data_IF_434200255400
#
_entry.id   IF_434200255400
#
_cell.length_a   1.000
_cell.length_b   1.000
_cell.length_c   1.000
_cell.angle_alpha   90.00
_cell.angle_beta   90.00
_cell.angle_gamma   90.00
#
_symmetry.space_group_name_H-M   'P 1'
#
loop_
_entity.id
_entity.type
_entity.pdbx_description
1 polymer ?
#
# COMPACT_ATOMS: atom_id res chain seq x y z
N UNK A 1 13.61 -5.54 -19.61
CA UNK A 1 13.97 -5.67 -18.33
C UNK A 1 12.52 -6.47 -18.25
N UNK A 2 12.45 -7.29 -17.36
CA UNK A 2 11.13 -8.05 -16.89
C UNK A 2 10.88 -7.60 -15.97
N UNK A 3 9.52 -7.50 -15.62
CA UNK A 3 8.72 -6.69 -14.48
C UNK A 3 9.28 -7.18 -12.47
N UNK A 4 10.13 -7.80 -13.18
CA UNK A 4 10.92 -8.67 -11.80
C UNK A 4 12.13 -7.78 -11.58
N UNK A 5 12.73 -7.24 -12.55
CA UNK A 5 13.96 -6.36 -12.11
C UNK A 5 13.84 -4.64 -11.87
N UNK A 6 12.76 -4.50 -11.82
CA UNK A 6 12.14 -3.06 -11.45
C UNK A 6 13.32 -2.61 -9.95
N UNK A 7 13.80 -1.70 -10.18
CA UNK A 7 14.78 -1.84 -8.49
C UNK A 7 13.37 -1.30 -7.31
N UNK A 8 12.24 -0.73 -7.52
CA UNK A 8 11.50 -1.03 -6.45
C UNK A 8 10.92 -2.31 -5.51
N UNK A 9 10.58 -3.45 -7.11
CA UNK A 9 10.43 -4.73 -6.85
C UNK A 9 11.28 -5.47 -6.19
N UNK A 10 12.81 -4.93 -6.83
CA UNK A 10 14.02 -5.96 -5.79
C UNK A 10 14.02 -5.48 -4.07
N UNK A 11 13.68 -4.53 -3.95
CA UNK A 11 13.80 -4.05 -2.38
C UNK A 11 12.47 -4.45 -2.05
N UNK A 12 11.36 -5.28 -2.63
CA UNK A 12 10.43 -5.75 -1.64
C UNK A 12 10.66 -7.24 -1.53
N UNK A 13 11.53 -7.64 -3.19
CA UNK A 13 12.07 -9.05 -2.70
C UNK A 13 12.94 -9.05 -1.54
N UNK A 14 13.89 -8.34 -1.39
CA UNK A 14 15.15 -8.09 -0.39
C UNK A 14 14.87 -7.53 1.14
N UNK A 15 13.64 -7.46 0.90
CA UNK A 15 12.97 -6.69 2.78
C UNK A 15 13.53 -5.11 2.83
N UNK A 16 13.93 -4.43 1.91
CA UNK A 16 14.94 -3.38 2.02
C UNK A 16 14.44 -2.08 2.02
N UNK A 17 13.62 -1.17 3.07
CA UNK A 17 13.29 -0.13 2.95
C UNK A 17 14.04 1.03 2.72
N UNK A 18 13.55 1.55 2.06
CA UNK A 18 13.83 2.50 1.18
C UNK A 18 14.38 3.81 1.94
N UNK A 19 15.43 4.75 1.85
CA UNK A 19 15.88 6.48 2.13
C UNK A 19 14.64 6.85 2.33
N UNK A 20 13.83 7.25 3.67
CA UNK A 20 12.90 8.52 3.92
C UNK A 20 13.00 9.46 3.36
N UNK A 21 14.22 10.20 3.11
CA UNK A 21 14.36 11.54 3.10
C UNK A 21 13.81 12.64 1.97
N UNK A 22 13.43 11.39 0.89
CA UNK A 22 12.65 12.38 -0.18
C UNK A 22 11.65 12.74 -0.04
N UNK A 23 10.88 11.08 0.78
CA UNK A 23 9.33 11.79 1.21
C UNK A 23 9.19 12.80 1.87
N UNK A 24 10.46 12.71 3.14
CA UNK A 24 10.24 13.82 4.19
C UNK A 24 9.94 15.55 3.12
N UNK A 25 11.59 15.50 2.49
CA UNK A 25 11.49 16.92 1.75
C UNK A 25 10.08 16.93 0.56
N UNK A 26 10.04 16.79 0.24
CA UNK A 26 8.52 16.66 -0.96
C UNK A 26 7.61 16.78 0.38
N UNK A 27 6.90 16.04 1.41
CA UNK A 27 6.29 16.95 2.32
C UNK A 27 6.87 17.88 2.89
N UNK A 28 7.81 18.05 2.97
CA UNK A 28 8.57 19.71 3.74
C UNK A 28 8.03 20.99 2.87
N UNK A 29 8.88 20.31 1.38
CA UNK A 29 8.17 21.71 0.39
C UNK A 29 7.11 21.80 0.39
N UNK A 30 5.83 20.78 0.31
CA UNK A 30 4.50 20.78 0.24
C UNK A 30 4.00 21.45 1.24
N UNK A 31 4.62 21.36 2.26
CA UNK A 31 4.08 22.29 3.35
C UNK A 31 4.67 23.52 3.56
N UNK A 32 5.62 24.04 3.13
CA UNK A 32 6.18 25.58 2.67
C UNK A 32 5.45 26.07 1.70
N UNK A 33 5.21 25.32 0.85
CA UNK A 33 3.91 25.85 -0.24
C UNK A 33 3.06 26.50 0.13
N UNK A 34 2.36 25.65 0.96
CA UNK A 34 1.16 25.85 1.53
C UNK A 34 0.86 26.86 3.01
N UNK A 35 1.31 26.71 3.49
CA UNK A 35 2.31 27.80 4.34
C UNK A 35 2.17 29.12 3.69
N UNK A 36 3.19 29.16 2.67
CA UNK A 36 3.28 30.11 1.57
C UNK A 36 2.68 31.45 0.93
N UNK A 37 1.47 30.07 0.52
CA UNK A 37 0.21 30.49 0.40
C UNK A 37 -1.20 31.32 0.61
N UNK A 38 -1.18 30.30 2.10
CA UNK A 38 -1.33 30.99 3.09
C UNK A 38 -0.83 32.30 3.42
N UNK A 39 0.18 32.78 3.70
CA UNK A 39 0.65 34.45 4.58
C UNK A 39 0.25 35.05 3.09
N UNK A 40 0.61 34.47 1.32
CA UNK A 40 0.63 35.37 0.66
C UNK A 40 -0.96 35.84 0.67
N UNK A 41 -1.85 35.28 0.78
CA UNK A 41 -3.17 35.68 0.70
C UNK A 41 -3.67 36.52 1.51
N UNK A 42 -3.07 36.38 2.91
CA UNK A 42 -3.37 36.95 4.17
C UNK A 42 -2.65 38.37 4.24
N UNK A 43 -1.88 38.57 3.26
CA UNK A 43 -0.92 39.60 2.77
C UNK A 43 -1.39 40.49 1.95
N UNK A 44 -2.05 40.25 0.78
CA UNK A 44 -2.23 41.05 0.11
C UNK A 44 -3.54 41.50 0.63
N UNK A 45 -3.93 42.78 -0.34
CA UNK A 45 -5.10 44.17 0.47
C UNK A 45 -6.56 43.44 -0.55
N UNK A 46 -6.26 42.98 -1.71
CA UNK A 46 -7.24 41.92 -1.86
C UNK A 46 -8.57 41.20 -1.37
N UNK A 47 -7.87 40.60 -0.51
CA UNK A 47 -8.72 40.02 0.88
C UNK A 47 -9.56 40.28 1.38
N UNK A 48 -9.21 42.24 1.80
CA UNK A 48 -10.06 42.69 2.38
C UNK A 48 -11.08 43.26 1.47
N UNK A 49 -10.57 43.43 0.37
CA UNK A 49 -12.07 43.89 -0.90
C UNK A 49 -12.51 42.68 -1.07
N UNK A 50 -12.86 41.23 -0.84
CA UNK A 50 -13.52 40.33 -1.96
C UNK A 50 -14.40 39.70 0.19
N UNK A 51 -14.51 40.70 1.12
CA UNK A 51 -15.75 39.87 1.41
C UNK A 51 -16.28 39.66 1.50
N UNK A 52 -17.67 41.01 0.49
CA UNK A 52 -18.65 40.76 -0.03
C UNK A 52 -19.47 39.51 -0.46
N UNK A 53 -18.81 38.53 -0.60
CA UNK A 53 -18.72 37.38 -1.37
C UNK A 53 -18.03 36.31 -1.34
N UNK A 54 -19.46 35.50 -0.31
CA UNK A 54 -19.87 34.43 0.76
C UNK A 54 -18.66 33.06 -0.17
N UNK A 55 -19.19 33.03 -1.49
CA UNK A 55 -18.96 32.39 -2.45
C UNK A 55 -17.30 32.09 -2.50
N UNK A 56 -16.79 33.18 -2.86
CA UNK A 56 -15.21 33.06 -2.86
C UNK A 56 -14.29 32.70 -1.45
N UNK A 57 -14.85 32.74 -0.58
CA UNK A 57 -14.22 33.01 1.03
C UNK A 57 -13.56 31.20 0.86
N UNK A 58 -14.55 30.26 0.80
CA UNK A 58 -14.48 28.82 1.17
C UNK A 58 -13.54 28.10 0.06
N UNK A 59 -13.47 28.41 -0.88
CA UNK A 59 -12.26 27.82 -1.88
C UNK A 59 -10.78 28.12 -1.79
N UNK A 60 -10.60 29.81 -1.31
CA UNK A 60 -8.94 30.52 -0.94
C UNK A 60 -8.60 30.04 0.26
N UNK A 61 -9.62 29.91 1.34
CA UNK A 61 -9.03 29.62 2.28
C UNK A 61 -8.30 27.95 2.35
N UNK A 62 -9.43 27.24 2.16
CA UNK A 62 -9.86 25.66 2.39
C UNK A 62 -8.88 25.06 1.53
N UNK A 63 -8.24 25.61 0.22
CA UNK A 63 -7.34 24.54 -0.94
C UNK A 63 -5.75 24.87 -0.06
N UNK A 64 -5.12 25.95 0.64
CA UNK A 64 -3.65 25.67 1.22
C UNK A 64 -4.22 25.15 2.28
N UNK A 65 -4.78 25.21 3.48
CA UNK A 65 -4.81 24.36 4.59
C UNK A 65 -5.23 22.88 3.93
N UNK A 66 -5.79 22.59 2.69
CA UNK A 66 -5.76 20.82 2.42
C UNK A 66 -4.42 20.41 2.43
N UNK A 67 -3.62 21.46 1.45
CA UNK A 67 -2.50 21.19 0.76
C UNK A 67 -1.38 20.92 2.27
N UNK A 68 -1.53 21.71 3.11
CA UNK A 68 -0.74 21.62 4.22
C UNK A 68 -1.37 20.21 5.51
N UNK A 69 -2.30 19.99 5.65
CA UNK A 69 -3.11 19.35 6.23
C UNK A 69 -1.81 17.96 5.48
N UNK A 70 -2.33 17.30 3.93
CA UNK A 70 -2.14 16.46 2.81
C UNK A 70 -0.32 16.45 3.16
N UNK A 71 0.37 17.68 3.78
CA UNK A 71 2.15 17.39 3.87
C UNK A 71 2.21 16.41 4.92
N UNK A 72 1.68 17.52 5.74
CA UNK A 72 1.59 16.90 7.58
C UNK A 72 1.14 15.10 7.78
N UNK A 73 0.11 14.83 6.85
CA UNK A 73 -0.39 13.33 6.96
C UNK A 73 0.36 12.82 6.14
N UNK A 74 1.35 13.17 4.97
CA UNK A 74 2.39 12.74 4.58
C UNK A 74 3.42 11.88 5.30
N UNK A 75 4.12 12.96 6.29
CA UNK A 75 4.82 12.78 7.28
C UNK A 75 4.69 11.47 8.09
N UNK A 76 3.73 11.79 8.97
CA UNK A 76 3.12 11.70 10.37
C UNK A 76 2.59 9.85 9.47
N UNK A 77 2.48 9.70 8.15
CA UNK A 77 1.66 8.14 7.68
C UNK A 77 3.41 7.36 7.30
N UNK A 78 4.30 8.17 6.82
CA UNK A 78 5.59 7.73 6.11
C UNK A 78 6.05 7.44 7.81
N UNK A 79 6.06 7.83 8.93
CA UNK A 79 7.00 7.30 9.83
C UNK A 79 6.56 6.31 10.65
N UNK A 80 4.77 6.68 11.41
CA UNK A 80 4.48 5.30 11.69
C UNK A 80 4.51 3.92 11.21
N UNK A 81 4.42 4.06 9.53
CA UNK A 81 4.64 2.94 9.13
C UNK A 81 5.66 2.44 8.73
N UNK A 82 6.84 3.30 8.86
CA UNK A 82 7.87 2.96 8.79
C UNK A 82 8.55 2.24 10.40
N UNK A 83 8.04 2.53 11.56
CA UNK A 83 8.08 2.10 12.83
C UNK A 83 7.45 0.37 12.76
N UNK A 84 6.30 0.21 12.49
CA UNK A 84 5.47 -0.87 12.07
C UNK A 84 6.15 -1.69 11.36
N UNK A 85 6.33 -1.44 10.40
CA UNK A 85 7.54 -2.62 9.64
C UNK A 85 8.42 -2.74 9.62
N UNK A 86 9.46 -1.80 10.35
CA UNK A 86 10.61 -2.29 10.84
C UNK A 86 10.61 -3.81 11.95
N UNK A 87 9.46 -3.13 12.85
CA UNK A 87 9.02 -4.37 14.12
C UNK A 87 8.41 -5.80 13.30
N UNK A 88 7.98 -5.48 12.65
CA UNK A 88 7.04 -6.94 12.12
C UNK A 88 8.35 -7.54 10.95
N UNK A 89 9.00 -6.69 10.34
CA UNK A 89 10.37 -7.09 9.87
C UNK A 89 11.46 -7.79 10.72
N UNK A 90 11.30 -7.29 11.76
CA UNK A 90 12.38 -8.17 12.91
C UNK A 90 11.89 -9.19 13.43
N UNK A 91 10.70 -9.45 13.63
CA UNK A 91 10.54 -10.68 13.90
C UNK A 91 10.04 -11.59 12.61
N UNK A 92 10.33 -11.32 11.38
CA UNK A 92 9.98 -12.68 10.52
C UNK A 92 10.94 -12.84 10.24
N UNK A 93 12.74 -12.21 10.11
CA UNK A 93 13.71 -12.34 10.36
C UNK A 93 13.97 -13.14 11.07
N UNK A 94 13.17 -13.31 12.33
CA UNK A 94 13.57 -14.25 13.33
C UNK A 94 13.22 -15.72 12.77
N UNK A 95 11.96 -15.99 11.65
CA UNK A 95 11.65 -17.35 11.93
C UNK A 95 11.42 -17.70 9.91
N UNK A 96 12.19 -16.95 9.03
CA UNK A 96 12.92 -17.50 7.93
C UNK A 96 13.46 -16.80 7.21
N UNK A 97 13.28 -17.40 5.35
CA UNK A 97 14.28 -16.54 4.70
C UNK A 97 12.91 -16.08 3.21
N UNK A 98 11.81 -15.17 3.44
CA UNK A 98 10.99 -14.89 2.64
C UNK A 98 11.28 -14.95 1.42
N UNK A 99 10.75 -15.16 0.40
CA UNK A 99 11.43 -14.77 -1.12
C UNK A 99 10.77 -12.69 -1.54
N UNK A 100 9.70 -12.92 -1.18
CA UNK A 100 9.07 -11.36 -1.66
C UNK A 100 8.43 -10.74 -0.33
N UNK A 101 8.35 -9.89 -0.03
CA UNK A 101 7.52 -8.80 1.22
C UNK A 101 6.39 -7.88 0.76
N UNK A 102 5.56 -8.11 1.08
CA UNK A 102 4.26 -7.00 0.23
C UNK A 102 3.74 -6.66 1.44
N UNK A 103 4.49 -5.34 1.22
CA UNK A 103 3.49 -4.70 2.42
C UNK A 103 2.32 -3.44 2.05
N UNK A 104 0.86 -3.85 2.82
CA UNK A 104 0.22 -3.57 2.80
C UNK A 104 -0.70 -2.71 3.26
N UNK A 105 -1.92 -1.98 3.25
CA UNK A 105 -2.57 -0.68 4.31
C UNK A 105 -3.66 -1.95 4.96
N UNK A 106 -3.41 -1.33 6.33
CA UNK A 106 -4.20 -1.86 7.86
C UNK A 106 -5.55 -1.83 7.18
N UNK A 107 -6.22 -0.28 6.68
CA UNK A 107 -7.11 0.10 6.39
C UNK A 107 -7.61 -1.07 4.76
N UNK A 108 -7.87 -2.00 4.87
CA UNK A 108 -9.07 -3.09 3.63
C UNK A 108 -10.27 -1.97 3.20
N UNK A 109 -10.41 -0.93 1.85
CA UNK A 109 -11.93 -1.37 1.84
C UNK A 109 -12.62 -2.56 1.53
N UNK A 110 -13.94 -3.12 2.27
CA UNK A 110 -14.43 -4.22 2.17
C UNK A 110 -15.40 -4.66 1.05
N UNK A 111 -15.11 -6.06 0.82
CA UNK A 111 -16.61 -6.35 0.07
C UNK A 111 -17.03 -7.52 1.02
N UNK A 112 -16.70 -8.31 1.81
CA UNK A 112 -16.55 -9.51 2.92
C UNK A 112 -15.37 -9.49 3.73
N UNK A 113 -15.77 -9.84 5.30
CA UNK A 113 -15.09 -10.11 6.41
C UNK A 113 -13.41 -9.47 6.43
N UNK A 114 -13.25 -8.88 7.96
CA UNK A 114 -12.06 -8.01 8.57
C UNK A 114 -10.87 -9.29 8.38
N UNK A 115 -9.99 -9.17 7.88
CA UNK A 115 -8.87 -9.74 8.25
C UNK A 115 -9.24 -9.91 9.79
N UNK A 116 -8.91 -11.30 10.89
CA UNK A 116 -9.23 -10.83 12.14
C UNK A 116 -7.61 -10.07 12.57
N UNK A 117 -8.19 -9.48 13.54
CA UNK A 117 -7.51 -8.61 14.48
C UNK A 117 -6.52 -9.71 15.24
N UNK A 118 -5.15 -8.94 15.25
CA UNK A 118 -5.06 -7.68 14.56
C UNK A 118 -4.45 -7.92 13.30
N UNK A 119 -4.98 -6.82 12.53
CA UNK A 119 -4.81 -6.43 11.12
C UNK A 119 -3.56 -6.16 10.57
N UNK A 120 -2.98 -7.50 9.21
CA UNK A 120 -2.40 -7.81 8.93
C UNK A 120 -1.29 -6.17 8.48
N UNK A 121 0.05 -6.32 7.91
CA UNK A 121 0.62 -4.99 7.30
C UNK A 121 1.89 -5.40 6.55
N UNK A 122 2.01 -6.29 6.75
CA UNK A 122 3.11 -7.48 5.67
C UNK A 122 2.77 -8.70 5.29
N UNK A 123 2.60 -8.87 4.09
CA UNK A 123 2.28 -10.18 3.16
C UNK A 123 3.35 -10.69 3.49
N UNK A 124 4.42 -12.08 3.77
CA UNK A 124 5.33 -12.64 3.17
C UNK A 124 4.46 -13.64 2.15
N UNK A 125 5.76 -13.95 1.08
CA UNK A 125 5.09 -14.79 0.66
C UNK A 125 6.95 -15.82 0.83
N UNK A 126 7.10 -16.78 0.42
CA UNK A 126 7.81 -18.15 0.39
C UNK A 126 7.48 -19.27 0.04
N UNK A 127 8.10 -20.16 0.45
CA UNK A 127 7.62 -21.76 -0.58
C UNK A 127 6.86 -22.52 -0.10
N UNK A 128 5.97 -21.96 1.31
CA UNK A 128 4.73 -22.93 1.86
C UNK A 128 3.30 -21.71 1.02
N UNK A 129 3.62 -20.72 1.15
CA UNK A 129 2.20 -19.80 0.84
C UNK A 129 2.87 -18.50 1.14
N UNK A 130 1.40 -17.57 1.27
CA UNK A 130 1.65 -16.35 1.88
C UNK A 130 1.23 -16.00 3.31
N UNK A 131 2.22 -15.57 4.24
CA UNK A 131 1.55 -15.56 5.54
C UNK A 131 1.96 -14.14 6.06
N UNK A 132 0.34 -13.52 6.53
CA UNK A 132 0.27 -12.54 6.95
C UNK A 132 0.13 -11.77 8.38
N UNK A 133 1.44 -10.99 8.33
CA UNK A 133 1.73 -10.58 9.84
C UNK A 133 1.79 -9.21 9.99
N UNK A 134 1.27 -9.33 11.26
CA UNK A 134 1.14 -8.17 12.27
C UNK A 134 2.38 -7.35 13.17
N UNK A 135 2.39 -6.45 13.94
CA UNK A 135 3.23 -5.45 14.63
C UNK A 135 2.96 -6.56 15.63
N UNK A 136 2.22 -6.45 16.48
CA UNK A 136 2.05 -7.25 17.59
C UNK A 136 1.59 -8.26 17.96
N UNK A 137 1.92 -9.12 16.88
CA UNK A 137 2.00 -11.17 17.28
C UNK A 137 3.68 -11.35 16.79
N UNK A 138 3.98 -12.36 16.81
CA UNK A 138 5.41 -13.16 17.29
C UNK A 138 4.96 -14.39 16.16
N UNK A 139 3.95 -14.82 15.02
CA UNK A 139 3.65 -15.46 14.56
C UNK A 139 2.56 -15.26 13.41
N UNK A 140 2.48 -15.78 12.18
CA UNK A 140 1.34 -15.12 11.32
C UNK A 140 0.49 -14.71 11.92
N UNK A 141 -0.96 -13.76 11.60
CA UNK A 141 -2.23 -13.71 12.17
C UNK A 141 -2.79 -14.35 10.71
N UNK A 142 -2.59 -14.65 9.69
CA UNK A 142 -3.54 -15.23 8.82
C UNK A 142 -2.18 -16.36 7.88
N UNK A 143 -2.49 -17.22 6.79
CA UNK A 143 -1.54 -18.11 6.63
C UNK A 143 -2.64 -18.72 5.18
N UNK A 144 -2.29 -18.48 3.87
CA UNK A 144 -2.61 -19.23 2.66
C UNK A 144 -1.62 -20.12 2.22
N UNK A 145 -1.58 -21.27 1.87
CA UNK A 145 -0.64 -21.88 1.28
C UNK A 145 -1.02 -22.44 0.09
N UNK A 146 0.06 -22.46 -0.94
CA UNK A 146 0.25 -22.15 -2.32
C UNK A 146 -1.27 -22.99 -3.20
N UNK A 147 -1.12 -24.05 -2.20
CA UNK A 147 -2.40 -25.21 -2.99
C UNK A 147 -3.94 -24.59 -2.92
N UNK A 148 -3.94 -23.98 -1.70
CA UNK A 148 -5.51 -22.92 -1.44
C UNK A 148 -5.36 -21.69 -2.24
N UNK A 149 -4.32 -21.23 -2.95
CA UNK A 149 -4.59 -19.91 -4.46
C UNK A 149 -4.73 -20.64 -5.41
N UNK A 150 -5.76 -19.97 -5.99
CA UNK A 150 -5.79 -20.26 -7.48
C UNK A 150 -5.68 -18.75 -8.56
N UNK A 151 -5.72 -17.26 -8.21
CA UNK A 151 -5.61 -16.52 -8.56
C UNK A 151 -5.20 -15.32 -8.43
N UNK A 152 -4.10 -14.83 -8.86
CA UNK A 152 -4.03 -13.43 -8.14
C UNK A 152 -4.78 -12.45 -9.47
N UNK A 153 -5.57 -11.34 -8.82
CA UNK A 153 -5.68 -10.05 -9.95
C UNK A 153 -5.75 -8.94 -9.41
N UNK A 154 -5.80 -8.03 -10.30
CA UNK A 154 -6.02 -6.77 -9.59
C UNK A 154 -7.88 -6.33 -9.22
N UNK A 155 -7.77 -5.60 -8.07
CA UNK A 155 -9.08 -5.59 -7.74
C UNK A 155 -9.50 -4.03 -7.74
N UNK A 156 -10.81 -4.08 -8.77
CA UNK A 156 -11.51 -3.01 -8.77
C UNK A 156 -12.45 -2.42 -8.60
N UNK A 157 -13.33 -1.18 -8.34
CA UNK A 157 -14.30 -0.71 -7.57
C UNK A 157 -14.25 0.47 -8.51
N UNK A 158 -16.20 0.85 -8.27
CA UNK A 158 -16.43 2.09 -9.18
C UNK A 158 -16.02 3.15 -8.01
N UNK A 159 -15.94 4.11 -8.80
CA UNK A 159 -15.85 5.25 -8.39
C UNK A 159 -16.07 6.36 -9.05
N UNK A 160 -17.19 7.30 -8.64
CA UNK A 160 -18.13 7.99 -9.23
C UNK A 160 -18.22 7.62 -10.40
N UNK A 161 -18.56 6.21 -11.00
CA UNK A 161 -18.86 5.99 -12.51
C UNK A 161 -17.46 5.54 -13.13
N UNK A 162 -16.33 5.40 -12.99
CA UNK A 162 -14.98 4.94 -13.11
C UNK A 162 -14.94 3.74 -12.08
N UNK A 163 -14.18 2.90 -12.97
CA UNK A 163 -13.66 1.95 -12.32
C UNK A 163 -11.80 2.25 -11.91
N UNK A 164 -11.72 1.73 -11.04
CA UNK A 164 -10.40 2.52 -10.25
C UNK A 164 -9.86 1.13 -9.59
N UNK A 165 -8.91 0.88 -9.97
CA UNK A 165 -7.82 -0.28 -9.20
C UNK A 165 -7.05 -0.02 -8.06
N UNK A 166 -7.97 -0.26 -7.07
CA UNK A 166 -7.25 -0.12 -5.58
C UNK A 166 -6.70 -1.10 -4.53
N UNK A 167 -6.55 -1.98 -5.55
CA UNK A 167 -5.76 -3.79 -4.43
C UNK A 167 -5.93 -4.84 -5.44
N UNK A 168 -5.49 -6.21 -4.91
CA UNK A 168 -4.80 -6.82 -5.33
C UNK A 168 -6.19 -8.12 -4.80
N UNK A 169 -6.87 -8.78 -5.84
CA UNK A 169 -7.78 -10.12 -5.21
C UNK A 169 -6.98 -11.16 -5.36
N UNK A 170 -7.06 -11.95 -4.02
CA UNK A 170 -6.57 -13.36 -4.05
C UNK A 170 -8.17 -14.54 -4.19
N UNK A 171 -8.49 -14.98 -5.22
CA UNK A 171 -8.97 -16.23 -5.22
C UNK A 171 -8.73 -16.65 -4.68
N UNK A 172 -9.27 -17.64 -3.75
CA UNK A 172 -9.24 -19.12 -2.81
C UNK A 172 -9.92 -20.11 -3.37
N UNK A 173 -9.49 -21.87 -3.25
CA UNK A 173 -10.00 -22.38 -3.74
C UNK A 173 -11.41 -23.08 -2.61
N UNK A 174 -11.44 -22.52 -1.56
CA UNK A 174 -12.47 -22.65 -0.50
C UNK A 174 -13.44 -21.54 -0.37
N UNK A 175 -13.13 -20.80 -1.56
CA UNK A 175 -14.04 -19.62 -2.12
C UNK A 175 -14.36 -18.29 -1.08
N UNK A 176 -13.06 -18.10 -0.54
CA UNK A 176 -12.70 -16.97 0.41
C UNK A 176 -12.00 -16.57 0.12
N UNK A 177 -12.59 -15.55 -1.08
CA UNK A 177 -11.64 -14.95 -1.98
C UNK A 177 -10.67 -13.25 -0.55
N UNK A 178 -9.74 -12.79 -0.83
CA UNK A 178 -8.83 -11.96 0.04
C UNK A 178 -8.62 -10.71 -0.96
N UNK A 179 -8.84 -9.87 -0.95
CA UNK A 179 -8.24 -8.45 -1.35
C UNK A 179 -7.58 -7.59 0.11
N UNK A 180 -5.95 -7.54 -0.71
CA UNK A 180 -5.11 -6.63 0.11
C UNK A 180 -4.98 -5.53 -0.83
N UNK A 181 -4.34 -4.57 -0.25
CA UNK A 181 -4.41 -3.04 -0.80
C UNK A 181 -2.81 -3.19 -0.56
N UNK A 182 -1.86 -3.54 -1.71
CA UNK A 182 -0.54 -3.45 -1.77
C UNK A 182 -0.30 -1.45 -1.64
N UNK A 183 1.43 -1.66 -0.45
CA UNK A 183 2.40 -0.40 -0.54
C UNK A 183 3.11 -0.41 -1.71
N UNK A 184 3.99 0.13 -2.03
CA UNK A 184 5.18 0.18 -3.17
C UNK A 184 6.27 0.28 -2.57
N UNK A 185 6.25 0.12 -1.53
CA UNK A 185 7.94 0.18 -1.19
C UNK A 185 7.22 -0.11 0.91
N UNK A 186 7.97 -0.49 1.33
CA UNK A 186 8.25 -0.94 3.15
C UNK A 186 8.34 0.62 3.63
N UNK A 187 7.83 1.13 4.50
CA UNK A 187 7.88 2.06 5.40
C UNK A 187 6.76 3.43 4.80
N UNK A 188 6.40 3.35 3.74
CA UNK A 188 5.53 3.86 2.71
C UNK A 188 4.10 3.77 3.82
N UNK A 189 3.55 4.78 3.75
CA UNK A 189 2.23 5.44 4.40
C UNK A 189 1.08 5.10 3.22
N UNK A 190 0.90 4.82 1.73
CA UNK A 190 -0.27 4.47 1.08
C UNK A 190 0.17 3.79 0.07
N UNK A 191 -1.16 3.41 -0.84
CA UNK A 191 -1.24 1.95 -1.48
C UNK A 191 -0.21 2.58 -2.67
N UNK A 192 0.03 1.32 -3.84
CA UNK A 192 0.10 1.23 -4.65
C UNK A 192 -0.80 1.81 -6.09
N UNK A 193 -0.10 2.30 -6.79
CA UNK A 193 -1.27 3.07 -8.01
C UNK A 193 -1.36 1.72 -8.75
N UNK A 194 -2.08 2.14 -10.00
CA UNK A 194 -2.42 0.90 -11.13
C UNK A 194 -1.51 0.20 -11.73
N UNK A 195 -0.79 0.85 -12.11
CA UNK A 195 0.90 0.61 -12.93
C UNK A 195 1.42 -0.46 -11.97
N UNK A 196 1.31 -0.51 -10.68
CA UNK A 196 2.22 -0.76 -9.61
C UNK A 196 2.00 -2.43 -9.33
N UNK A 197 -0.14 -1.84 -9.47
CA UNK A 197 -0.72 -2.97 -8.91
C UNK A 197 -0.70 -4.76 -10.06
N UNK A 198 -0.35 -4.15 -11.37
CA UNK A 198 -0.23 -4.84 -12.54
C UNK A 198 1.00 -5.65 -12.38
N UNK A 199 2.28 -4.42 -11.77
CA UNK A 199 3.27 -5.40 -11.37
C UNK A 199 3.20 -6.45 -10.22
N UNK A 200 2.72 -5.99 -9.47
CA UNK A 200 2.94 -6.77 -8.16
C UNK A 200 1.89 -7.92 -8.80
N UNK A 201 0.96 -7.96 -9.36
CA UNK A 201 -0.13 -9.56 -10.11
C UNK A 201 0.89 -10.23 -10.36
N UNK A 202 1.80 -9.39 -11.25
CA UNK A 202 2.97 -10.45 -12.40
C UNK A 202 4.03 -10.86 -11.53
N UNK A 203 4.23 -10.43 -10.74
CA UNK A 203 5.77 -10.92 -9.45
C UNK A 203 4.51 -11.91 -9.14
N UNK A 204 3.70 -12.02 -8.21
CA UNK A 204 3.26 -12.60 -7.26
C UNK A 204 2.54 -14.01 -8.58
N UNK A 205 2.30 -14.33 -9.74
CA UNK A 205 1.61 -14.85 -10.34
C UNK A 205 3.04 -15.66 -10.93
N UNK A 206 4.25 -14.96 -10.98
CA UNK A 206 5.55 -15.34 -11.40
C UNK A 206 6.19 -16.50 -9.98
N UNK A 207 6.20 -15.78 -8.99
CA UNK A 207 6.03 -16.95 -7.49
C UNK A 207 5.30 -17.89 -7.15
N UNK A 208 4.19 -17.96 -7.94
CA UNK A 208 3.48 -18.97 -7.50
C UNK A 208 3.41 -19.97 -8.48
N UNK A 209 4.08 -19.50 -9.91
CA UNK A 209 4.54 -20.98 -10.85
C UNK A 209 5.96 -21.21 -10.25
N UNK A 210 6.80 -20.80 -9.83
CA UNK A 210 7.62 -21.26 -9.32
C UNK A 210 8.17 -21.39 -7.79
N UNK A 211 7.06 -21.32 -6.68
CA UNK A 211 6.87 -22.22 -5.75
C UNK A 211 5.88 -23.09 -5.52
N UNK A 212 4.49 -22.73 -6.43
CA UNK A 212 3.73 -23.33 -6.11
C UNK A 212 3.65 -25.05 -6.49
N UNK A 213 3.01 -26.13 -5.67
CA UNK A 213 3.18 -27.02 -6.36
C UNK A 213 2.61 -27.27 -7.63
N UNK A 214 3.63 -27.82 -8.67
CA UNK A 214 3.33 -28.53 -10.41
C UNK A 214 2.31 -28.55 -10.22
N UNK A 215 1.39 -28.01 -10.87
CA UNK A 215 -0.04 -28.37 -11.01
C UNK A 215 0.30 -30.08 -11.93
N UNK A 216 0.30 -31.00 -11.43
CA UNK A 216 0.50 -31.98 -12.23
C UNK A 216 -0.52 -32.10 -13.71
N UNK A 217 -0.17 -32.37 -14.67
CA UNK A 217 -1.01 -32.39 -15.78
C UNK A 217 -2.06 -33.25 -15.68
N UNK A 218 -3.49 -32.86 -15.44
CA UNK A 218 -4.16 -33.51 -15.36
C UNK A 218 -4.73 -35.04 -16.41
N UNK A 219 -3.88 -35.97 -15.83
CA UNK A 219 -4.32 -36.89 -17.05
C UNK A 219 -5.66 -37.15 -17.73
N UNK A 220 -5.36 -36.97 -18.92
CA UNK A 220 -6.75 -37.21 -19.52
C UNK A 220 -7.02 -38.59 -19.96
N UNK A 221 -7.72 -38.77 -19.50
CA UNK A 221 -8.62 -40.08 -19.59
C UNK A 221 -9.84 -39.56 -20.93
#
# INVERSE_FOLDING_TARGET
MTATDEPWVLRLRDGEMPKRWPVLLAAAITTLVGLGLLVAEFATPDFLRGLDSARTRSTFVLYPLIVTGFGLLLVVATISSGRADRRTLARIRAGGSPRFHLPVLTSGMRTSDDFPEPRPQIWLVDEVGLHAWAPSRDDPVFELPWAGVRRFSVATKDSRGQQVDFGIWITTSDGHDVVVQPRPALGRGFEAGPGKLDTLVRVLRSLQRELGPQQAPADRH
#
